data_IF_535755768622
#
_entry.id   IF_535755768622
#
_cell.length_a   1.000
_cell.length_b   1.000
_cell.length_c   1.000
_cell.angle_alpha   90.00
_cell.angle_beta   90.00
_cell.angle_gamma   90.00
#
_symmetry.space_group_name_H-M   'P 1'
#
loop_
_entity.id
_entity.type
_entity.pdbx_description
1 polymer ?
#
# COMPACT_ATOMS: atom_id res chain seq x y z
N UNK A 1 -2.44 12.14 -7.64
CA UNK A 1 -2.39 12.58 -6.37
C UNK A 1 -3.39 12.07 -5.03
N UNK A 2 -3.80 10.59 -5.60
CA UNK A 2 -4.44 9.83 -4.58
C UNK A 2 -3.44 8.67 -3.78
N UNK A 3 -2.57 7.92 -4.25
CA UNK A 3 -1.55 7.53 -3.73
C UNK A 3 -0.59 7.46 -2.87
N UNK A 4 -0.21 8.78 -3.54
CA UNK A 4 0.95 9.57 -2.49
C UNK A 4 0.32 9.68 -1.37
N UNK A 5 -0.93 10.35 -1.07
CA UNK A 5 -1.68 11.24 0.01
C UNK A 5 -1.51 9.43 1.06
N UNK A 6 -2.57 8.59 0.42
CA UNK A 6 -2.86 7.30 1.40
C UNK A 6 -1.85 6.29 1.04
N UNK A 7 -1.40 6.27 0.77
CA UNK A 7 -0.14 5.13 0.86
C UNK A 7 1.51 4.86 0.60
N UNK A 8 1.68 6.40 0.40
CA UNK A 8 3.06 6.55 0.37
C UNK A 8 3.36 7.82 1.74
N UNK A 9 2.30 8.68 2.14
CA UNK A 9 2.88 9.28 3.21
C UNK A 9 3.63 8.58 4.40
N UNK A 10 4.42 8.87 5.31
CA UNK A 10 4.95 7.56 5.93
C UNK A 10 4.06 8.02 7.24
N UNK A 11 3.58 9.20 7.93
CA UNK A 11 2.89 9.19 9.38
C UNK A 11 1.08 8.57 9.07
N UNK A 12 0.95 8.25 7.68
CA UNK A 12 -0.18 7.56 7.14
C UNK A 12 0.07 6.17 7.39
N UNK A 13 1.30 5.82 7.08
CA UNK A 13 1.36 4.24 7.06
C UNK A 13 1.74 4.07 8.43
N UNK A 14 2.21 4.87 9.34
CA UNK A 14 2.41 4.01 10.57
C UNK A 14 1.69 3.90 11.16
N UNK A 15 0.46 5.37 11.54
CA UNK A 15 -0.73 5.30 11.69
C UNK A 15 -1.63 3.79 11.67
N UNK A 16 -1.52 3.96 10.16
CA UNK A 16 -2.30 2.53 9.69
C UNK A 16 -2.19 1.41 10.37
N UNK A 17 -0.16 0.86 10.29
CA UNK A 17 0.25 0.04 10.59
C UNK A 17 0.15 -0.28 11.79
N UNK A 18 -0.23 0.81 12.98
CA UNK A 18 -0.39 0.52 14.30
C UNK A 18 -2.28 0.36 14.84
N UNK A 19 -2.79 0.83 14.07
CA UNK A 19 -4.19 0.90 14.52
C UNK A 19 -5.24 0.00 13.46
N UNK A 20 -4.87 -0.26 12.07
CA UNK A 20 -5.57 -1.75 11.49
C UNK A 20 -4.21 -1.48 9.76
N UNK A 21 -3.33 -2.61 10.29
CA UNK A 21 -2.67 -2.87 9.27
C UNK A 21 -3.70 -4.06 8.10
N UNK A 22 -4.54 -4.39 8.43
CA UNK A 22 -5.68 -4.62 7.37
C UNK A 22 -6.24 -3.76 6.16
N UNK A 23 -6.38 -2.77 6.90
CA UNK A 23 -6.58 -1.26 6.06
C UNK A 23 -5.59 -1.10 5.07
N UNK A 24 -4.12 -0.91 5.61
CA UNK A 24 -3.17 -0.01 4.90
C UNK A 24 -2.81 -1.17 3.73
N UNK A 25 -2.94 -2.93 4.15
CA UNK A 25 -2.75 -3.92 2.72
C UNK A 25 -4.38 -3.47 1.98
N UNK A 26 -5.36 -3.25 2.10
CA UNK A 26 -5.99 -3.15 0.99
C UNK A 26 -6.14 -1.59 0.64
N UNK A 27 -5.75 -0.99 0.79
CA UNK A 27 -5.55 0.76 0.18
C UNK A 27 -4.58 0.26 -0.43
N UNK A 28 -3.54 -0.36 -0.28
CA UNK A 28 -2.45 -1.16 -1.67
C UNK A 28 -2.53 -2.21 -2.26
N UNK A 29 -3.32 -3.10 -2.18
CA UNK A 29 -3.92 -3.80 -3.33
C UNK A 29 -4.74 -2.83 -4.58
N UNK A 30 -5.67 -2.00 -3.52
CA UNK A 30 -6.72 -1.42 -4.68
C UNK A 30 -6.10 -0.69 -5.61
N UNK A 31 -4.73 0.05 -5.02
CA UNK A 31 -3.98 0.77 -5.75
C UNK A 31 -3.28 0.26 -6.80
N UNK A 32 -2.82 -1.23 -6.53
CA UNK A 32 -1.77 -2.12 -7.23
C UNK A 32 -2.79 -2.19 -8.41
N UNK A 33 -4.18 -2.78 -8.37
CA UNK A 33 -4.92 -3.00 -8.94
C UNK A 33 -5.83 -2.26 -9.92
N UNK A 34 -5.25 -0.95 -9.49
CA UNK A 34 -6.11 0.39 -10.22
C UNK A 34 -4.57 0.55 -11.50
N UNK A 35 -3.34 0.45 -11.12
CA UNK A 35 -2.44 0.62 -11.92
C UNK A 35 -2.78 -0.64 -12.93
N UNK A 36 -3.23 -1.76 -12.52
CA UNK A 36 -2.79 -3.20 -13.64
C UNK A 36 -4.37 -2.88 -14.51
N UNK A 37 -5.24 -2.68 -14.17
CA UNK A 37 -6.86 -2.37 -14.78
C UNK A 37 -5.99 -0.90 -15.65
N UNK A 38 -5.63 -0.24 -15.62
CA UNK A 38 -5.16 1.02 -16.34
C UNK A 38 -6.17 2.28 -15.82
N UNK A 39 -6.93 1.73 -14.70
CA UNK A 39 -7.78 2.52 -14.02
C UNK A 39 -7.19 4.19 -13.71
N UNK A 40 -5.93 3.59 -13.10
CA UNK A 40 -4.89 4.55 -12.62
C UNK A 40 -3.91 4.95 -14.31
N UNK A 41 -4.10 5.96 -14.96
CA UNK A 41 -3.41 7.06 -15.94
C UNK A 41 -2.01 7.20 -15.07
N UNK A 42 -1.08 6.74 -16.21
CA UNK A 42 0.56 7.02 -16.06
C UNK A 42 0.64 7.16 -14.29
N UNK A 43 0.73 5.62 -13.54
CA UNK A 43 1.52 5.44 -12.32
C UNK A 43 3.15 5.69 -12.59
N UNK A 44 3.32 6.79 -11.70
CA UNK A 44 5.00 7.14 -12.00
C UNK A 44 5.66 5.61 -11.58
N UNK A 45 6.80 4.64 -11.92
CA UNK A 45 7.39 3.48 -12.01
C UNK A 45 7.98 3.44 -10.69
N UNK A 46 8.74 4.64 -10.14
CA UNK A 46 8.98 4.30 -8.59
C UNK A 46 7.45 4.30 -7.61
N UNK A 47 6.65 5.16 -7.90
CA UNK A 47 5.47 4.87 -6.62
C UNK A 47 5.16 3.17 -6.93
N UNK A 48 4.62 2.88 -8.36
CA UNK A 48 4.65 1.42 -8.29
C UNK A 48 5.18 0.58 -7.41
N UNK A 49 6.87 0.54 -7.39
CA UNK A 49 8.17 -0.01 -6.73
C UNK A 49 7.55 0.11 -4.87
N UNK A 50 7.57 1.32 -4.87
CA UNK A 50 7.31 1.64 -3.73
C UNK A 50 5.95 1.02 -3.20
N UNK A 51 4.88 0.97 -3.56
CA UNK A 51 3.44 -0.25 -3.32
C UNK A 51 3.24 -1.56 -3.33
N UNK A 52 4.88 -2.11 -3.75
CA UNK A 52 4.86 -3.46 -4.36
C UNK A 52 5.78 -3.73 -2.78
N UNK A 53 6.75 -2.79 -2.71
CA UNK A 53 7.23 -3.05 -1.51
C UNK A 53 6.84 -2.87 -0.10
N UNK A 54 5.66 -1.92 0.23
CA UNK A 54 4.97 -1.82 0.59
C UNK A 54 3.95 -3.00 1.36
N UNK A 55 3.35 -3.67 -0.01
CA UNK A 55 2.34 -4.89 0.26
C UNK A 55 3.31 -5.95 0.84
N UNK A 56 4.42 -6.24 0.17
CA UNK A 56 5.58 -7.68 1.13
C UNK A 56 5.38 -6.92 2.64
N UNK A 57 5.68 -5.55 2.93
CA UNK A 57 5.91 -5.77 4.62
C UNK A 57 4.83 -5.91 5.60
N UNK A 58 3.54 -5.35 4.61
CA UNK A 58 2.71 -5.81 5.44
C UNK A 58 1.88 -6.99 5.45
N UNK A 59 2.43 -7.83 4.46
CA UNK A 59 2.25 -9.32 4.61
C UNK A 59 3.17 -9.88 5.67
N UNK A 60 4.39 -9.86 5.61
CA UNK A 60 5.22 -10.16 6.55
C UNK A 60 4.97 -9.53 8.06
N UNK A 61 4.38 -8.50 8.73
CA UNK A 61 3.69 -7.87 9.53
C UNK A 61 2.59 -8.74 9.67
N UNK A 62 1.57 -8.72 9.00
CA UNK A 62 0.68 -10.04 9.38
C UNK A 62 0.66 -11.56 9.23
N UNK A 63 1.83 -12.25 8.75
CA UNK A 63 1.83 -13.55 8.60
C UNK A 63 2.44 -13.41 10.19
N UNK A 64 3.13 -12.47 10.78
CA UNK A 64 4.01 -12.75 12.17
C UNK A 64 3.02 -12.14 13.46
N UNK A 65 1.89 -11.79 12.80
CA UNK A 65 0.43 -11.61 14.01
C UNK A 65 -0.19 -12.69 13.81
N UNK A 66 -0.59 -13.58 12.85
CA UNK A 66 -1.35 -14.86 12.63
C UNK A 66 -0.80 -16.56 13.03
N UNK A 67 0.27 -15.98 13.15
CA UNK A 67 1.10 -16.76 13.12
C UNK A 67 0.79 -17.75 14.91
#
# INVERSE_FOLDING_TARGET
QTAQTYALDPALQEFFRQSNPWALQSITERLLEAAQRGMWTEPDGETLEKLRSLYLQIDETLEGRTA
#
